data_IF_309328532159
#
_entry.id   IF_309328532159
#
_cell.length_a   1.000
_cell.length_b   1.000
_cell.length_c   1.000
_cell.angle_alpha   90.00
_cell.angle_beta   90.00
_cell.angle_gamma   90.00
#
_symmetry.space_group_name_H-M   'P 1'
#
loop_
_entity.id
_entity.type
_entity.pdbx_description
1 polymer ?
#
# COMPACT_ATOMS: atom_id res chain seq x y z
N UNK A 1 -1.17 -9.33 -11.33
CA UNK A 1 -1.31 -7.71 -12.09
C UNK A 1 -0.54 -6.74 -11.03
N UNK A 2 0.29 -6.11 -12.08
CA UNK A 2 1.42 -5.25 -11.34
C UNK A 2 0.75 -3.72 -11.62
N UNK A 3 0.90 -2.48 -11.02
CA UNK A 3 0.95 -1.61 -11.46
C UNK A 3 1.26 -0.81 -12.70
N UNK A 4 0.94 -0.65 -13.87
CA UNK A 4 1.64 -0.53 -15.02
C UNK A 4 3.50 0.42 -14.95
N UNK A 5 4.44 0.16 -15.30
CA UNK A 5 5.59 0.92 -15.47
C UNK A 5 5.49 2.22 -15.71
N UNK A 6 4.67 2.40 -16.80
CA UNK A 6 4.59 3.57 -17.66
C UNK A 6 3.33 4.60 -16.65
N UNK A 7 2.60 4.27 -15.73
CA UNK A 7 1.67 4.56 -14.91
C UNK A 7 2.47 5.13 -14.07
N UNK A 8 3.17 4.25 -13.69
CA UNK A 8 4.22 4.60 -12.14
C UNK A 8 5.21 5.85 -12.55
N UNK A 9 5.39 6.03 -13.96
CA UNK A 9 6.31 6.76 -14.81
C UNK A 9 5.41 8.44 -14.62
N UNK A 10 4.49 7.91 -15.06
CA UNK A 10 3.56 9.50 -15.64
C UNK A 10 3.21 10.28 -13.88
N UNK A 11 3.35 9.00 -12.55
CA UNK A 11 3.06 9.49 -11.40
C UNK A 11 4.33 10.75 -10.85
N UNK A 12 5.33 10.19 -11.26
CA UNK A 12 7.08 10.36 -10.74
C UNK A 12 6.89 11.56 -11.20
N UNK A 13 6.77 11.87 -12.25
CA UNK A 13 6.97 13.57 -13.28
C UNK A 13 6.40 13.98 -13.21
N UNK A 14 5.20 14.14 -12.38
CA UNK A 14 3.99 15.01 -11.77
C UNK A 14 4.11 15.37 -10.19
N UNK A 15 4.58 14.60 -9.62
CA UNK A 15 4.81 14.19 -8.26
C UNK A 15 6.50 14.51 -8.09
N UNK A 16 6.73 15.86 -8.74
CA UNK A 16 8.32 16.89 -8.47
C UNK A 16 9.09 16.15 -7.19
N UNK A 17 10.03 15.43 -7.29
CA UNK A 17 10.94 15.24 -6.63
C UNK A 17 11.23 14.82 -5.31
N UNK A 18 10.25 15.40 -4.08
CA UNK A 18 9.92 15.35 -2.90
C UNK A 18 9.15 14.28 -2.28
N UNK A 19 8.05 13.84 -3.03
CA UNK A 19 7.23 13.42 -2.11
C UNK A 19 7.48 11.73 -1.91
N UNK A 20 8.01 11.18 -0.51
CA UNK A 20 8.10 9.66 -0.67
C UNK A 20 7.36 8.63 -1.42
N UNK A 21 6.13 8.71 -1.89
CA UNK A 21 5.56 8.08 -2.95
C UNK A 21 6.33 7.72 -4.35
N UNK A 22 6.71 9.33 -4.51
CA UNK A 22 7.39 9.51 -5.98
C UNK A 22 8.99 9.10 -5.61
N UNK A 23 9.51 8.77 -4.73
CA UNK A 23 10.75 8.28 -4.54
C UNK A 23 10.69 6.37 -4.26
N UNK A 24 9.33 5.39 -3.66
CA UNK A 24 9.17 4.67 -3.37
C UNK A 24 8.85 4.47 -5.20
N UNK A 25 8.19 4.82 -5.82
CA UNK A 25 7.84 4.62 -7.56
C UNK A 25 9.36 4.79 -7.86
N UNK A 26 10.11 5.64 -8.07
CA UNK A 26 11.00 6.03 -9.13
C UNK A 26 11.89 4.65 -8.25
N UNK A 27 12.31 4.18 -6.85
CA UNK A 27 13.19 2.96 -6.73
C UNK A 27 12.33 1.65 -7.42
N UNK A 28 11.01 1.41 -7.36
CA UNK A 28 10.50 0.63 -7.69
C UNK A 28 10.58 0.39 -9.52
N UNK A 29 10.70 1.60 -10.19
CA UNK A 29 10.83 1.55 -11.97
C UNK A 29 12.02 0.97 -12.08
N UNK A 30 13.24 2.11 -11.10
CA UNK A 30 14.76 2.06 -11.45
C UNK A 30 15.45 0.13 -10.93
N UNK A 31 14.45 -0.30 -10.06
CA UNK A 31 15.12 -2.02 -9.59
C UNK A 31 14.43 -2.85 -10.14
N UNK A 32 13.26 -2.46 -11.36
CA UNK A 32 11.93 -3.64 -12.08
C UNK A 32 13.30 -3.38 -13.24
N UNK A 33 14.09 -2.64 -13.89
CA UNK A 33 14.65 -2.56 -15.06
C UNK A 33 16.02 -3.77 -14.51
N UNK A 34 16.22 -3.61 -13.34
CA UNK A 34 17.66 -4.80 -13.32
C UNK A 34 17.11 -6.46 -13.44
N UNK A 35 18.11 -6.99 -14.03
CA UNK A 35 18.13 -8.39 -14.02
C UNK A 35 18.45 -8.61 -12.60
N UNK A 36 17.95 -9.72 -12.20
CA UNK A 36 18.32 -10.35 -10.89
C UNK A 36 19.79 -10.68 -10.13
N UNK A 37 20.36 -10.94 -11.48
CA UNK A 37 21.75 -11.12 -11.31
C UNK A 37 22.13 -9.92 -10.94
N UNK A 38 21.92 -8.47 -11.18
CA UNK A 38 22.12 -7.14 -10.94
C UNK A 38 21.28 -6.54 -9.82
N UNK A 39 20.83 -7.13 -9.12
CA UNK A 39 20.17 -6.37 -8.08
C UNK A 39 20.56 -6.04 -7.40
N UNK A 40 21.16 -4.67 -6.90
CA UNK A 40 22.20 -4.08 -5.83
C UNK A 40 21.62 -3.72 -4.90
N UNK A 41 22.55 -3.16 -4.06
CA UNK A 41 22.39 -3.23 -2.27
C UNK A 41 20.78 -2.33 -2.45
N UNK A 42 20.27 -1.63 -3.16
CA UNK A 42 18.90 -0.28 -2.87
C UNK A 42 17.69 -1.93 -3.22
N UNK A 43 17.86 -3.11 -4.07
CA UNK A 43 17.20 -3.54 -4.29
C UNK A 43 16.85 -4.94 -3.71
N UNK A 44 16.39 -5.79 -3.95
CA UNK A 44 16.07 -7.33 -3.39
C UNK A 44 15.47 -7.68 -4.43
N UNK A 45 16.07 -9.54 -4.60
CA UNK A 45 15.26 -10.25 -5.48
C UNK A 45 14.28 -11.33 -4.70
N UNK A 46 12.91 -10.97 -5.10
CA UNK A 46 11.98 -11.49 -5.06
C UNK A 46 11.11 -12.62 -5.58
N UNK A 47 11.30 -13.46 -5.67
CA UNK A 47 10.53 -14.60 -6.21
C UNK A 47 11.23 -14.40 -8.02
N UNK A 48 12.31 -14.24 -8.31
CA UNK A 48 12.75 -14.20 -9.06
C UNK A 48 13.25 -12.52 -10.57
N UNK A 49 12.17 -11.43 -9.07
CA UNK A 49 11.96 -10.30 -9.78
C UNK A 49 13.14 -9.41 -8.91
N UNK A 50 13.88 -8.20 -9.33
CA UNK A 50 14.52 -7.38 -9.05
C UNK A 50 13.10 -6.48 -8.19
N UNK A 51 13.12 -6.22 -7.07
CA UNK A 51 12.39 -5.07 -6.41
C UNK A 51 13.21 -3.96 -5.21
N UNK A 52 12.58 -3.01 -5.00
CA UNK A 52 13.03 -2.15 -3.72
C UNK A 52 12.94 -2.78 -2.59
N UNK A 53 14.46 -3.02 -2.26
CA UNK A 53 14.17 -3.58 -0.74
C UNK A 53 13.44 -2.82 0.30
N UNK A 54 12.94 -4.04 0.96
CA UNK A 54 11.26 -4.25 2.11
C UNK A 54 11.72 -3.27 2.74
N UNK A 55 12.71 -3.10 3.52
CA UNK A 55 13.68 -1.91 4.63
C UNK A 55 13.44 -1.04 4.14
N UNK A 56 13.91 -0.64 2.77
CA UNK A 56 13.97 0.96 2.48
C UNK A 56 12.67 1.17 2.28
N UNK A 57 11.60 0.29 1.71
CA UNK A 57 10.43 1.03 1.40
C UNK A 57 9.63 1.04 2.86
N UNK A 58 10.20 0.18 3.47
CA UNK A 58 9.23 0.49 5.16
C UNK A 58 10.01 1.68 5.54
N UNK A 59 11.49 2.40 5.79
CA UNK A 59 11.70 3.52 5.25
C UNK A 59 11.03 5.18 5.02
N UNK A 60 10.98 4.62 3.63
CA UNK A 60 10.66 5.84 2.64
C UNK A 60 8.89 6.07 3.18
N UNK A 61 8.26 5.06 4.00
CA UNK A 61 6.60 5.16 3.80
C UNK A 61 6.59 5.56 5.39
N UNK A 62 7.60 5.22 6.55
CA UNK A 62 7.29 5.69 7.60
C UNK A 62 7.92 7.25 7.74
N UNK A 63 8.93 7.94 7.13
CA UNK A 63 9.62 8.99 6.86
C UNK A 63 8.21 9.91 5.90
N UNK A 64 7.35 9.43 5.95
CA UNK A 64 5.95 10.00 4.94
C UNK A 64 5.08 10.24 6.44
N UNK A 65 5.47 10.44 7.40
CA UNK A 65 4.63 10.60 8.22
C UNK A 65 3.64 9.78 9.10
N UNK A 66 2.85 8.48 8.39
CA UNK A 66 2.40 7.41 8.27
C UNK A 66 2.35 7.03 10.40
N UNK A 67 3.39 7.31 11.31
CA UNK A 67 3.30 7.40 12.64
C UNK A 67 2.28 8.33 13.42
N UNK A 68 1.66 9.53 12.70
CA UNK A 68 1.06 10.21 13.21
C UNK A 68 -0.17 10.21 12.63
N UNK A 69 -0.18 9.98 11.36
CA UNK A 69 -1.66 10.00 10.58
C UNK A 69 -2.15 8.21 11.13
N UNK A 70 -1.67 7.29 11.53
CA UNK A 70 -1.99 5.57 11.49
C UNK A 70 -1.62 5.26 12.50
N UNK A 71 -1.87 5.57 13.74
CA UNK A 71 -1.66 5.29 14.92
C UNK A 71 -0.66 4.38 15.17
N UNK A 72 -1.04 3.40 16.15
CA UNK A 72 -0.06 2.21 16.41
C UNK A 72 0.28 1.46 15.43
N UNK A 73 -0.72 1.61 14.44
CA UNK A 73 0.13 0.86 13.04
C UNK A 73 1.40 1.33 12.40
N UNK A 74 0.76 2.97 12.19
CA UNK A 74 1.98 3.30 11.21
C UNK A 74 3.24 3.81 12.36
N UNK A 75 3.40 3.42 13.80
CA UNK A 75 4.28 3.49 14.87
C UNK A 75 4.87 1.84 14.44
N UNK A 76 4.35 1.03 14.47
CA UNK A 76 5.12 -0.35 14.21
C UNK A 76 5.57 -0.65 13.15
N UNK A 77 5.00 0.23 11.71
CA UNK A 77 5.27 0.19 10.09
C UNK A 77 6.78 1.07 10.45
N UNK A 78 7.00 1.90 11.03
CA UNK A 78 8.25 2.29 11.10
C UNK A 78 9.28 2.03 11.77
N UNK A 79 9.22 1.11 12.69
CA UNK A 79 9.54 0.25 13.89
C UNK A 79 10.17 -1.10 13.37
N UNK A 80 9.35 -1.44 12.16
CA UNK A 80 9.98 -2.60 11.93
C UNK A 80 10.80 -2.33 10.82
N UNK A 81 10.23 -1.06 10.03
CA UNK A 81 11.47 -0.58 8.84
C UNK A 81 12.74 -0.76 9.58
N UNK A 82 12.86 0.49 11.33
CA UNK A 82 14.18 0.62 11.83
C UNK A 82 14.61 -1.12 12.46
N UNK A 83 14.03 -1.85 12.79
CA UNK A 83 14.51 -3.09 13.03
C UNK A 83 14.95 -4.01 12.16
N UNK A 84 14.41 -3.93 10.57
CA UNK A 84 14.52 -4.85 9.72
C UNK A 84 16.13 -4.23 8.75
N UNK A 85 16.70 -3.58 9.58
CA UNK A 85 18.21 -3.29 9.18
C UNK A 85 19.01 -4.04 9.96
N UNK A 86 18.71 -4.66 10.70
CA UNK A 86 19.52 -4.87 11.93
C UNK A 86 19.88 -6.40 11.83
N UNK A 87 21.24 -6.91 11.75
CA UNK A 87 21.46 -8.07 12.04
C UNK A 87 20.87 -9.28 12.97
N UNK A 88 21.13 -10.55 12.67
CA UNK A 88 20.68 -11.10 14.22
C UNK A 88 21.85 -11.09 15.43
N UNK A 89 22.82 -10.17 15.18
CA UNK A 89 23.71 -9.91 16.25
C UNK A 89 23.34 -8.84 17.06
N UNK A 90 23.01 -7.88 15.84
CA UNK A 90 22.43 -6.25 16.48
C UNK A 90 20.76 -6.02 16.32
N UNK A 91 20.05 -7.03 16.53
CA UNK A 91 18.75 -6.81 17.19
C UNK A 91 18.47 -6.14 18.46
N UNK A 92 17.99 -4.59 17.70
CA UNK A 92 17.91 -3.29 19.41
C UNK A 92 17.18 -4.15 20.67
N UNK A 93 17.16 -2.68 21.25
CA UNK A 93 16.24 -3.36 22.80
C UNK A 93 14.84 -3.64 22.36
N UNK A 94 14.14 -2.74 21.34
CA UNK A 94 12.95 -3.29 20.40
C UNK A 94 12.62 -4.09 19.35
N UNK A 95 13.73 -4.48 19.16
CA UNK A 95 14.02 -5.57 18.02
C UNK A 95 13.86 -6.85 18.67
N UNK A 96 12.81 -8.19 17.68
CA UNK A 96 13.42 -9.28 18.22
C UNK A 96 13.82 -9.80 16.84
N UNK A 97 15.03 -10.95 16.36
CA UNK A 97 15.17 -11.99 16.04
C UNK A 97 13.91 -12.46 15.34
N UNK A 98 13.78 -13.08 14.07
CA UNK A 98 12.68 -13.90 13.71
C UNK A 98 13.46 -14.92 13.00
N UNK A 99 13.95 -16.36 13.08
CA UNK A 99 14.46 -17.07 12.12
C UNK A 99 13.83 -17.66 11.83
N UNK A 100 12.12 -17.33 11.13
CA UNK A 100 11.69 -17.59 10.42
C UNK A 100 11.38 -16.58 9.12
N UNK A 101 11.46 -15.59 9.42
CA UNK A 101 11.87 -14.94 8.26
C UNK A 101 13.41 -14.12 8.29
N UNK A 102 14.18 -14.56 9.07
CA UNK A 102 15.80 -14.46 8.87
C UNK A 102 15.75 -13.01 8.96
N UNK A 103 15.13 -12.25 9.20
CA UNK A 103 15.06 -10.90 9.66
C UNK A 103 14.98 -10.42 11.39
N UNK A 104 15.69 -9.04 11.75
CA UNK A 104 15.01 -8.42 12.54
C UNK A 104 13.67 -7.70 11.95
N UNK A 105 13.17 -7.99 13.92
CA UNK A 105 11.49 -6.90 13.56
C UNK A 105 10.83 -6.60 14.85
N UNK A 106 9.98 -6.14 14.58
CA UNK A 106 9.51 -5.04 16.07
C UNK A 106 8.88 -6.63 17.30
N UNK A 107 10.19 -6.27 18.47
CA UNK A 107 8.97 -7.40 19.41
C UNK A 107 8.34 -7.05 20.25
N UNK A 108 7.63 -8.10 20.01
CA UNK A 108 5.91 -8.35 20.85
C UNK A 108 5.72 -7.27 22.17
N UNK A 109 6.99 -7.07 22.61
CA UNK A 109 6.66 -6.93 24.13
C UNK A 109 7.22 -5.27 23.61
N UNK A 110 7.47 -5.00 22.49
CA UNK A 110 7.52 -3.12 22.45
C UNK A 110 6.45 -2.71 21.99
N UNK A 111 5.46 -3.47 21.17
CA UNK A 111 4.10 -3.15 20.11
C UNK A 111 3.07 -3.22 21.88
N UNK A 112 3.41 -4.17 22.58
CA UNK A 112 2.20 -4.45 23.94
C UNK A 112 2.79 -3.11 25.16
N UNK A 113 4.09 -2.90 24.82
CA UNK A 113 4.33 -1.56 25.68
C UNK A 113 3.64 -0.53 25.03
N UNK A 114 3.75 0.36 23.61
CA UNK A 114 3.40 1.43 22.91
C UNK A 114 1.61 1.09 23.24
N UNK A 115 0.83 -0.11 22.78
CA UNK A 115 -0.37 -0.21 22.95
C UNK A 115 -1.06 0.37 24.34
N UNK A 116 0.32 -0.14 25.42
CA UNK A 116 -0.27 0.45 27.15
C UNK A 116 -0.13 1.53 27.68
N UNK A 117 0.83 2.22 26.51
CA UNK A 117 1.41 3.86 26.92
C UNK A 117 0.47 4.71 26.26
N UNK A 118 0.39 4.24 24.83
CA UNK A 118 0.46 5.55 24.04
C UNK A 118 -1.02 5.54 23.29
N UNK A 119 -1.93 4.02 23.55
CA UNK A 119 -2.55 3.71 22.43
C UNK A 119 -4.01 2.74 23.52
N UNK A 120 -4.27 3.30 24.73
CA UNK A 120 -5.26 2.84 25.47
C UNK A 120 -6.37 3.40 25.00
N UNK A 121 -6.89 4.29 24.50
CA UNK A 121 -7.99 4.70 24.19
C UNK A 121 -8.62 3.86 23.21
N UNK A 122 -7.66 3.66 21.91
CA UNK A 122 -7.81 2.43 20.88
C UNK A 122 -8.29 1.42 21.39
N UNK A 123 -7.76 0.51 22.46
CA UNK A 123 -7.64 -0.43 22.81
C UNK A 123 -9.36 -0.67 24.17
N UNK A 124 -9.59 0.33 24.76
CA UNK A 124 -11.03 0.95 25.17
C UNK A 124 -11.66 0.60 24.22
N UNK A 125 -12.05 1.22 22.74
CA UNK A 125 -12.81 1.00 21.54
C UNK A 125 -13.43 -0.09 21.18
N UNK A 126 -11.80 -0.77 20.93
CA UNK A 126 -11.57 -2.57 20.52
C UNK A 126 -12.55 -3.00 21.54
N UNK A 127 -12.51 -3.08 22.96
CA UNK A 127 -13.07 -4.09 23.84
C UNK A 127 -14.00 -3.48 23.71
N UNK A 128 -14.58 -2.38 23.54
CA UNK A 128 -16.36 -2.40 23.70
C UNK A 128 -16.89 -2.57 22.52
N UNK A 129 -16.22 -2.77 21.31
CA UNK A 129 -16.68 -3.92 20.37
C UNK A 129 -16.77 -4.69 20.55
N UNK A 130 -16.03 -5.11 20.80
CA UNK A 130 -16.14 -6.52 21.42
C UNK A 130 -17.32 -7.42 22.13
N UNK A 131 -17.20 -6.75 23.20
CA UNK A 131 -18.29 -6.61 24.81
C UNK A 131 -20.00 -6.77 23.53
N UNK A 132 -19.72 -5.82 22.77
CA UNK A 132 -20.93 -5.32 22.11
C UNK A 132 -21.29 -6.82 21.00
N UNK A 133 -20.22 -7.14 20.31
CA UNK A 133 -20.39 -8.23 19.82
C UNK A 133 -21.20 -9.98 20.54
N UNK A 134 -20.32 -9.77 21.63
CA UNK A 134 -20.25 -10.95 22.71
C UNK A 134 -21.70 -11.01 22.95
N UNK A 135 -22.54 -10.04 23.47
CA UNK A 135 -24.20 -9.57 23.70
C UNK A 135 -25.20 -9.86 22.64
N UNK A 136 -24.61 -10.02 21.31
CA UNK A 136 -25.71 -10.35 20.31
C UNK A 136 -25.96 -11.51 19.94
N UNK A 137 -27.27 -11.87 19.51
CA UNK A 137 -27.49 -13.31 18.87
C UNK A 137 -27.41 -13.18 17.64
N UNK A 138 -27.46 -15.04 17.19
CA UNK A 138 -26.95 -15.30 16.27
C UNK A 138 -27.46 -14.66 14.83
N UNK A 139 -28.70 -13.90 14.97
CA UNK A 139 -29.44 -13.24 13.84
C UNK A 139 -28.65 -11.61 13.76
N UNK A 140 -28.17 -11.13 14.85
CA UNK A 140 -27.96 -9.97 15.32
C UNK A 140 -26.47 -10.17 14.85
N UNK A 141 -26.01 -10.99 14.60
CA UNK A 141 -24.38 -11.29 14.54
C UNK A 141 -23.95 -10.70 12.71
N UNK A 142 -24.11 -9.33 13.04
CA UNK A 142 -24.14 -9.32 10.88
C UNK A 142 -22.52 -8.39 11.47
N UNK A 143 -22.04 -6.85 10.39
CA UNK A 143 -21.60 -6.36 10.35
C UNK A 143 -19.96 -6.44 10.89
N UNK A 144 -19.45 -5.44 11.54
CA UNK A 144 -17.90 -6.11 11.89
C UNK A 144 -17.93 -7.22 13.03
N UNK A 145 -19.27 -8.13 13.23
CA UNK A 145 -18.89 -9.45 14.44
C UNK A 145 -19.29 -10.70 13.39
N UNK A 146 -18.86 -11.75 13.81
CA UNK A 146 -18.99 -13.05 12.85
C UNK A 146 -19.37 -14.04 13.90
N UNK A 147 -20.24 -14.96 13.37
CA UNK A 147 -20.84 -16.20 14.13
C UNK A 147 -20.23 -17.53 14.38
N UNK A 148 -19.45 -18.03 15.11
CA UNK A 148 -18.59 -19.11 15.56
C UNK A 148 -19.00 -19.99 16.37
N UNK A 149 -20.72 -20.46 16.44
CA UNK A 149 -20.77 -20.82 17.63
C UNK A 149 -21.15 -19.53 19.20
N UNK A 150 -20.63 -18.58 18.94
CA UNK A 150 -20.59 -16.98 19.74
C UNK A 150 -20.31 -16.48 19.12
N UNK A 151 -21.15 -14.68 19.26
CA UNK A 151 -20.64 -13.69 17.85
C UNK A 151 -19.25 -13.09 18.70
N UNK A 152 -18.72 -13.22 17.76
CA UNK A 152 -16.96 -12.36 18.40
C UNK A 152 -16.95 -11.52 16.58
N UNK A 153 -15.57 -10.47 17.67
CA UNK A 153 -15.46 -9.04 16.83
C UNK A 153 -14.48 -10.09 15.78
N UNK A 154 -14.47 -9.20 14.43
CA UNK A 154 -13.73 -9.81 13.08
C UNK A 154 -12.20 -8.79 13.27
N UNK A 155 -11.19 -10.00 13.65
CA UNK A 155 -9.67 -9.38 13.48
C UNK A 155 -9.99 -7.94 12.61
N UNK A 156 -10.25 -7.80 11.22
CA UNK A 156 -9.75 -6.88 10.43
C UNK A 156 -10.72 -5.33 11.09
N UNK A 157 -11.60 -5.71 11.74
CA UNK A 157 -12.31 -4.54 12.22
C UNK A 157 -11.98 -4.37 13.61
N UNK A 158 -11.57 -5.07 14.15
CA UNK A 158 -10.72 -4.65 15.60
C UNK A 158 -9.15 -3.48 14.97
N UNK A 159 -8.67 -4.07 13.81
CA UNK A 159 -7.72 -3.66 13.13
C UNK A 159 -7.85 -2.13 12.77
N UNK A 160 -8.81 -1.99 12.21
CA UNK A 160 -9.67 -1.09 11.35
C UNK A 160 -10.06 0.16 12.60
N UNK A 161 -10.75 -0.28 14.06
CA UNK A 161 -10.81 0.32 15.16
C UNK A 161 -9.85 1.05 15.64
N UNK A 162 -8.58 0.65 15.68
CA UNK A 162 -7.30 1.11 16.14
C UNK A 162 -6.66 2.09 15.36
N UNK A 163 -7.33 1.61 14.42
CA UNK A 163 -6.72 3.29 13.09
C UNK A 163 -7.13 4.61 12.60
N UNK A 164 -6.66 5.37 13.06
CA UNK A 164 -7.02 6.28 12.79
C UNK A 164 -8.21 6.67 11.41
N UNK A 165 -8.97 7.88 11.64
CA UNK A 165 -9.77 7.62 9.99
C UNK A 165 -9.00 8.72 9.06
N UNK A 166 -7.60 9.06 9.14
CA UNK A 166 -7.17 9.72 8.27
C UNK A 166 -6.15 8.57 7.56
N UNK A 167 -5.85 7.46 8.25
CA UNK A 167 -4.58 6.98 7.96
C UNK A 167 -5.14 6.16 6.25
N UNK A 168 -4.24 6.08 5.49
CA UNK A 168 -4.25 5.79 4.25
C UNK A 168 -3.86 4.13 4.53
N UNK A 169 -3.84 3.93 5.49
CA UNK A 169 -3.84 2.49 5.67
C UNK A 169 -5.40 1.42 6.10
N UNK A 170 -6.14 1.96 6.56
CA UNK A 170 -7.63 2.14 6.92
C UNK A 170 -8.32 1.93 5.54
N UNK A 171 -8.09 2.59 4.76
CA UNK A 171 -8.65 2.54 3.36
C UNK A 171 -8.06 1.27 2.69
N UNK A 172 -6.71 1.15 2.46
CA UNK A 172 -6.83 -0.30 2.30
C UNK A 172 -7.51 -1.44 2.63
N UNK A 173 -7.38 -1.56 3.94
CA UNK A 173 -7.68 -2.35 4.70
C UNK A 173 -9.35 -2.84 4.55
N UNK A 174 -9.91 -1.35 4.72
CA UNK A 174 -11.45 -1.51 4.31
C UNK A 174 -11.80 -1.62 2.78
N UNK A 175 -11.31 -1.21 2.38
CA UNK A 175 -11.70 -1.60 0.74
C UNK A 175 -11.04 -3.07 0.50
N UNK A 176 -10.00 -3.66 0.91
CA UNK A 176 -9.71 -5.06 0.91
C UNK A 176 -11.21 -6.03 1.47
N UNK A 177 -11.39 -5.93 2.85
CA UNK A 177 -12.72 -6.29 4.22
C UNK A 177 -13.73 -6.47 2.66
N UNK A 178 -13.88 -4.73 1.83
CA UNK A 178 -15.59 -4.99 1.93
C UNK A 178 -15.44 -5.79 0.16
N UNK A 179 -14.50 -5.24 -0.82
CA UNK A 179 -14.55 -6.73 -1.78
C UNK A 179 -14.44 -7.84 -0.88
N UNK A 180 -13.71 -8.63 -0.14
CA UNK A 180 -13.65 -9.48 0.54
C UNK A 180 -15.03 -9.87 0.55
N UNK A 181 -15.95 -9.59 1.10
CA UNK A 181 -17.60 -10.25 1.73
C UNK A 181 -18.55 -9.77 0.40
N UNK A 182 -17.86 -9.56 -1.07
CA UNK A 182 -18.56 -9.98 -2.22
C UNK A 182 -18.29 -11.56 -2.54
N UNK A 183 -19.27 -12.17 -2.73
CA UNK A 183 -19.04 -13.36 -3.13
C UNK A 183 -19.08 -14.07 -3.97
N UNK A 184 -20.17 -13.02 -5.14
CA UNK A 184 -20.62 -13.41 -6.59
C UNK A 184 -19.94 -11.97 -7.77
N UNK A 185 -19.50 -12.83 -8.74
CA UNK A 185 -18.95 -11.84 -9.98
C UNK A 185 -19.67 -10.56 -9.90
N UNK A 186 -21.23 -10.36 -9.91
CA UNK A 186 -22.01 -9.54 -10.15
C UNK A 186 -21.65 -8.48 -9.03
N UNK A 187 -21.79 -9.28 -7.74
CA UNK A 187 -21.92 -8.04 -6.47
C UNK A 187 -20.40 -7.26 -6.68
N UNK A 188 -19.37 -8.10 -7.08
CA UNK A 188 -18.11 -7.80 -7.43
C UNK A 188 -18.64 -6.45 -7.78
N UNK A 189 -18.42 -6.77 -9.14
CA UNK A 189 -18.41 -5.71 -10.51
C UNK A 189 -19.23 -4.77 -10.30
N UNK A 190 -20.55 -5.04 -9.79
CA UNK A 190 -21.47 -3.82 -9.15
C UNK A 190 -20.78 -2.75 -8.16
N UNK A 191 -19.57 -3.05 -7.44
CA UNK A 191 -19.19 -2.40 -6.20
C UNK A 191 -18.06 -1.09 -7.23
N UNK A 192 -18.88 0.09 -6.50
CA UNK A 192 -18.22 1.23 -6.95
C UNK A 192 -17.38 2.08 -5.32
N UNK A 193 -16.34 3.03 -5.98
CA UNK A 193 -16.21 3.99 -4.43
C UNK A 193 -17.09 5.32 -4.70
N UNK A 194 -16.18 5.97 -4.05
CA UNK A 194 -17.03 7.12 -3.68
C UNK A 194 -17.10 8.06 -4.87
N UNK A 195 -16.35 7.93 -5.68
CA UNK A 195 -16.29 8.48 -6.93
C UNK A 195 -16.92 7.85 -8.15
N UNK A 196 -17.64 6.91 -8.02
CA UNK A 196 -18.26 5.91 -9.06
C UNK A 196 -17.05 5.01 -9.86
N UNK A 197 -16.26 4.99 -9.57
CA UNK A 197 -15.06 4.48 -9.99
C UNK A 197 -15.32 2.66 -9.40
N UNK A 198 -14.71 1.61 -10.30
CA UNK A 198 -14.89 0.02 -9.94
C UNK A 198 -13.90 -0.09 -8.41
N UNK A 199 -14.71 -0.69 -7.57
CA UNK A 199 -13.87 -0.71 -6.47
C UNK A 199 -12.88 -2.10 -6.54
N UNK A 200 -13.74 -3.16 -6.71
CA UNK A 200 -13.42 -4.32 -6.68
C UNK A 200 -13.24 -5.11 -8.19
N UNK A 201 -12.52 -5.82 -8.18
CA UNK A 201 -12.47 -6.57 -9.29
C UNK A 201 -12.73 -8.32 -9.09
N UNK A 202 -13.40 -8.89 -10.12
CA UNK A 202 -13.11 -10.70 -10.45
C UNK A 202 -12.58 -11.05 -10.46
N UNK A 203 -11.33 -11.84 -9.97
CA UNK A 203 -10.62 -12.91 -10.14
C UNK A 203 -10.43 -14.01 -9.95
N UNK A 204 -11.68 -14.49 -10.08
CA UNK A 204 -12.50 -15.92 -9.59
C UNK A 204 -12.47 -16.02 -7.92
N UNK A 205 -11.90 -14.67 -7.38
CA UNK A 205 -12.54 -13.96 -5.77
C UNK A 205 -12.63 -12.90 -6.12
N UNK A 206 -13.30 -11.85 -5.42
CA UNK A 206 -13.53 -10.07 -5.82
C UNK A 206 -12.52 -10.05 -4.46
N UNK A 207 -11.60 -9.36 -5.25
CA UNK A 207 -10.17 -8.51 -4.70
C UNK A 207 -10.28 -7.05 -5.33
N UNK A 208 -9.55 -6.25 -4.12
CA UNK A 208 -9.34 -4.61 -4.81
C UNK A 208 -9.11 -4.45 -6.03
N UNK A 209 -9.82 -3.38 -7.01
CA UNK A 209 -9.22 -2.52 -7.71
C UNK A 209 -8.04 -1.56 -7.78
N UNK A 210 -6.90 -1.78 -8.15
CA UNK A 210 -6.31 -1.71 -7.52
C UNK A 210 -5.54 -0.02 -8.01
N UNK A 211 -6.07 -0.03 -9.03
CA UNK A 211 -5.73 1.22 -9.35
C UNK A 211 -6.74 2.27 -8.80
N UNK A 212 -8.11 1.69 -8.91
CA UNK A 212 -9.12 2.81 -8.06
C UNK A 212 -8.67 2.53 -6.84
N UNK A 213 -8.09 2.25 -5.73
CA UNK A 213 -7.49 2.25 -4.13
C UNK A 213 -6.39 3.08 -4.45
N UNK A 214 -5.21 3.13 -5.67
CA UNK A 214 -4.50 4.22 -5.60
C UNK A 214 -4.74 5.70 -5.65
N UNK A 215 -5.86 5.50 -6.76
CA UNK A 215 -6.57 6.73 -6.87
C UNK A 215 -6.86 7.44 -5.48
N UNK A 216 -7.56 6.53 -4.40
CA UNK A 216 -7.73 7.05 -3.46
C UNK A 216 -6.90 7.12 -1.96
N UNK A 217 -5.70 6.50 -2.10
CA UNK A 217 -4.80 6.75 -1.07
C UNK A 217 -4.34 7.97 -1.80
N UNK A 218 -3.56 8.47 -3.39
CA UNK A 218 -3.58 9.81 -3.65
C UNK A 218 -4.32 11.12 -3.28
N UNK A 219 -5.14 10.80 -2.97
CA UNK A 219 -6.49 11.97 -2.85
C UNK A 219 -6.47 12.01 -1.27
N UNK A 220 -6.07 10.90 -0.53
CA UNK A 220 -6.19 11.16 1.19
C UNK A 220 -4.84 11.82 0.99
N UNK A 221 -3.93 11.09 0.46
CA UNK A 221 -2.51 12.03 0.28
C UNK A 221 -2.62 13.75 0.29
N UNK A 222 -3.65 13.75 -0.23
CA UNK A 222 -3.99 15.28 -0.83
C UNK A 222 -2.52 15.33 -1.98
N UNK A 223 -1.97 14.43 -2.45
CA UNK A 223 -1.70 14.36 -4.09
C UNK A 223 -2.23 14.02 -5.26
N UNK A 224 -3.43 13.87 -5.07
CA UNK A 224 -4.40 14.31 -6.31
C UNK A 224 -4.83 15.65 -6.79
N UNK A 225 -4.10 15.45 -8.12
CA UNK A 225 -4.60 16.77 -8.55
C UNK A 225 -5.45 16.83 -9.67
N UNK A 226 -6.16 17.69 -10.06
CA UNK A 226 -7.36 17.28 -11.26
C UNK A 226 -7.07 16.75 -12.62
N UNK A 227 -5.69 17.05 -13.09
CA UNK A 227 -5.25 16.14 -14.12
C UNK A 227 -4.72 14.84 -14.06
N UNK A 228 -4.57 14.32 -12.83
CA UNK A 228 -3.89 13.04 -12.11
C UNK A 228 -5.21 12.29 -12.26
N UNK A 229 -6.28 12.82 -11.85
CA UNK A 229 -7.62 12.54 -11.33
C UNK A 229 -8.06 12.38 -12.69
N UNK A 230 -8.71 13.09 -13.56
CA UNK A 230 -8.87 12.79 -14.75
C UNK A 230 -8.23 11.61 -15.84
N UNK A 231 -6.84 11.47 -15.99
CA UNK A 231 -6.02 10.70 -16.56
C UNK A 231 -5.60 9.20 -15.91
N UNK A 232 -5.97 9.09 -15.02
CA UNK A 232 -6.04 7.98 -13.85
C UNK A 232 -7.77 7.16 -14.45
N UNK A 233 -9.02 8.55 -13.94
CA UNK A 233 -10.49 7.78 -14.14
C UNK A 233 -10.50 7.39 -15.40
N UNK A 234 -9.73 8.05 -16.24
CA UNK A 234 -10.06 7.81 -17.66
C UNK A 234 -8.84 6.49 -18.33
N UNK A 235 -8.21 6.01 -17.62
CA UNK A 235 -7.19 4.60 -17.63
C UNK A 235 -8.41 3.70 -17.09
N UNK A 236 -8.61 3.96 -15.74
CA UNK A 236 -9.45 2.83 -15.36
C UNK A 236 -10.33 2.58 -16.54
N UNK A 237 -11.27 3.62 -16.57
CA UNK A 237 -13.10 3.40 -17.02
C UNK A 237 -12.76 2.58 -19.13
N UNK A 238 -11.37 2.67 -19.27
CA UNK A 238 -11.17 2.16 -20.64
C UNK A 238 -10.31 0.61 -20.26
N UNK A 239 -9.49 0.40 -19.20
CA UNK A 239 -9.35 -1.21 -18.69
C UNK A 239 -10.65 -1.94 -17.91
N UNK A 240 -11.41 -1.41 -17.96
CA UNK A 240 -12.86 -2.14 -17.94
C UNK A 240 -13.50 -2.35 -19.24
N UNK A 241 -13.70 -2.07 -20.07
CA UNK A 241 -14.83 -1.99 -21.47
C UNK A 241 -13.43 -2.63 -22.46
N UNK A 242 -12.60 -2.82 -22.23
CA UNK A 242 -11.79 -3.55 -23.12
C UNK A 242 -10.75 -4.92 -22.20
N UNK A 243 -10.79 -5.97 -22.64
CA UNK A 243 -10.10 -6.93 -21.94
C UNK A 243 -8.97 -6.59 -21.86
N UNK A 244 -8.05 -6.04 -20.85
CA UNK A 244 -6.46 -5.44 -21.01
C UNK A 244 -6.00 -6.78 -20.52
N UNK A 245 -5.55 -7.18 -21.76
CA UNK A 245 -4.15 -8.24 -22.13
C UNK A 245 -3.29 -7.68 -21.09
N UNK A 246 -2.98 -8.61 -19.99
CA UNK A 246 -1.40 -7.91 -19.36
C UNK A 246 -0.59 -7.12 -19.73
N UNK A 247 -0.40 -7.11 -21.46
CA UNK A 247 0.91 -6.92 -22.03
C UNK A 247 0.37 -5.16 -22.46
N UNK A 248 -0.43 -4.62 -22.73
CA UNK A 248 -0.87 -3.96 -23.81
C UNK A 248 -1.22 -3.01 -22.76
N UNK A 249 -0.92 -1.54 -22.40
CA UNK A 249 -1.60 -0.49 -22.12
C UNK A 249 -0.70 0.85 -23.17
N UNK A 250 -1.85 1.10 -23.67
CA UNK A 250 -1.49 2.03 -24.53
C UNK A 250 -0.63 3.85 -24.56
N UNK A 251 0.51 3.71 -24.88
CA UNK A 251 1.07 4.49 -24.49
C UNK A 251 0.92 5.64 -25.14
N UNK A 252 -0.70 5.83 -26.17
CA UNK A 252 -0.64 6.82 -26.89
C UNK A 252 -1.12 8.16 -26.63
N UNK A 253 -1.91 8.16 -25.16
CA UNK A 253 -2.71 8.47 -25.15
C UNK A 253 -2.72 9.10 -23.14
N UNK A 254 -1.27 9.02 -22.79
CA UNK A 254 -0.40 10.08 -21.75
C UNK A 254 -0.53 11.49 -22.78
N UNK A 255 -0.42 12.48 -22.25
CA UNK A 255 -0.55 14.02 -22.60
C UNK A 255 0.77 14.17 -21.64
N UNK A 256 1.94 13.47 -22.15
CA UNK A 256 2.94 13.87 -21.89
C UNK A 256 3.59 14.65 -23.16
N UNK A 257 4.15 15.89 -22.58
CA UNK A 257 4.73 16.62 -23.50
C UNK A 257 6.15 15.54 -24.12
N UNK A 258 5.79 15.33 -25.31
CA UNK A 258 6.71 14.52 -26.17
C UNK A 258 8.23 15.16 -26.19
N UNK A 259 8.51 16.43 -26.10
CA UNK A 259 10.18 16.65 -26.25
C UNK A 259 10.79 16.54 -24.46
N UNK A 260 9.99 16.32 -23.75
CA UNK A 260 11.02 15.83 -22.21
C UNK A 260 12.11 14.55 -21.93
N UNK A 261 10.47 13.76 -22.49
CA UNK A 261 11.18 11.70 -22.90
C UNK A 261 12.15 12.24 -23.47
N UNK A 262 13.13 12.76 -25.00
CA UNK A 262 14.12 12.67 -25.46
C UNK A 262 15.52 13.17 -24.81
N UNK A 263 15.26 14.54 -23.72
CA UNK A 263 16.18 14.93 -23.04
C UNK A 263 16.06 14.52 -21.23
N UNK A 264 15.17 13.65 -20.58
CA UNK A 264 15.88 13.28 -19.96
C UNK A 264 16.77 11.66 -20.37
N UNK A 265 16.86 11.08 -21.50
CA UNK A 265 17.64 9.95 -21.59
C UNK A 265 18.87 10.56 -22.82
N UNK A 266 19.10 12.19 -22.27
CA UNK A 266 20.15 12.51 -23.38
C UNK A 266 21.08 13.78 -21.99
N UNK A 267 20.10 13.83 -20.70
CA UNK A 267 21.12 14.61 -19.84
C UNK A 267 21.80 13.50 -19.06
N UNK A 268 21.60 12.45 -18.75
CA UNK A 268 22.56 10.97 -18.31
C UNK A 268 23.75 11.33 -18.60
N UNK A 269 23.77 11.70 -19.83
CA UNK A 269 24.84 10.96 -21.21
C UNK A 269 25.59 12.01 -20.89
N UNK A 270 25.85 13.66 -20.50
CA UNK A 270 26.32 14.39 -20.99
C UNK A 270 27.32 14.82 -19.52
N UNK A 271 26.94 14.42 -18.39
CA UNK A 271 27.91 14.57 -17.02
C UNK A 271 28.70 13.39 -16.98
N UNK A 272 29.75 12.35 -17.76
CA UNK A 272 30.52 11.73 -17.78
C UNK A 272 31.17 11.87 -18.79
N UNK A 273 31.54 13.44 -19.81
CA UNK A 273 32.17 13.62 -20.53
C UNK A 273 32.82 15.37 -20.17
N UNK A 274 33.01 15.29 -19.33
CA UNK A 274 33.63 16.40 -18.26
C UNK A 274 34.65 16.41 -17.18
N UNK A 275 35.39 15.33 -17.53
CA UNK A 275 36.51 14.69 -16.84
C UNK A 275 37.45 13.53 -17.34
N UNK A 276 37.84 13.97 -18.69
CA UNK A 276 39.07 13.51 -19.11
C UNK A 276 39.78 14.90 -19.63
#
# INVERSE_FOLDING_TARGET
MGVSHWYSSGVLERLAGSSPWAQVAAQRLACGELNASDCGESCEVSAGLCGPRRSWLARSLAAAQLDAKCGLLGQIMAQEAVCSESNASSCALRCAWDPRRDACGVAQHAVTGDLRQDFREELARVALRQQRCLQRSQEECTGSCTWTGTCTLKTLEALLAVIDEDCPLRTVLGVQAACGELVTSASCQAATDVRGLPACLWTGRCVPETAALELQLLAQAQLLTPQLEEVMSAAIGRCQNSSCDADVFCPEDLPLPSKSLRSAGSLALLVLAARI
#
